data_IF_535809389956
#
_entry.id   IF_535809389956
#
_cell.length_a   1.000
_cell.length_b   1.000
_cell.length_c   1.000
_cell.angle_alpha   90.00
_cell.angle_beta   90.00
_cell.angle_gamma   90.00
#
_symmetry.space_group_name_H-M   'P 1'
#
loop_
_entity.id
_entity.type
_entity.pdbx_description
1 polymer ?
#
# COMPACT_ATOMS: atom_id res chain seq x y z
N UNK A 1 40.54 -9.49 22.34
CA UNK A 1 40.32 -9.82 23.96
C UNK A 1 39.43 -10.96 24.20
N UNK A 2 38.48 -10.94 23.46
CA UNK A 2 36.97 -12.19 23.58
C UNK A 2 37.72 -13.14 22.68
N UNK A 3 38.29 -13.54 21.94
CA UNK A 3 38.76 -14.23 21.32
C UNK A 3 39.86 -15.21 22.24
N UNK A 4 40.51 -14.74 23.31
CA UNK A 4 41.40 -15.09 24.41
C UNK A 4 40.61 -16.43 25.04
N UNK A 5 40.36 -17.13 24.92
CA UNK A 5 39.41 -18.71 25.80
C UNK A 5 39.94 -18.35 27.34
N UNK A 6 41.31 -18.07 27.59
CA UNK A 6 41.68 -17.78 29.07
C UNK A 6 41.01 -16.19 29.60
N UNK A 7 40.99 -15.15 29.21
CA UNK A 7 40.28 -14.14 29.36
C UNK A 7 38.33 -14.47 29.15
N UNK A 8 38.24 -15.17 28.14
CA UNK A 8 36.82 -15.47 27.83
C UNK A 8 35.90 -16.52 28.72
N UNK A 9 36.77 -17.15 29.98
CA UNK A 9 36.62 -17.72 31.06
C UNK A 9 36.70 -17.10 32.38
N UNK A 10 37.52 -16.08 32.63
CA UNK A 10 37.86 -15.41 33.56
C UNK A 10 36.73 -14.51 33.80
N UNK A 11 36.66 -13.24 32.96
CA UNK A 11 35.75 -12.28 32.59
C UNK A 11 34.69 -12.01 31.24
N UNK A 12 33.84 -12.85 31.97
CA UNK A 12 32.38 -13.48 30.59
C UNK A 12 31.95 -12.08 30.65
N UNK A 13 31.78 -11.98 32.04
CA UNK A 13 30.83 -10.49 32.10
C UNK A 13 31.38 -9.09 31.25
N UNK A 14 32.80 -8.74 31.40
CA UNK A 14 33.25 -7.37 30.85
C UNK A 14 33.36 -7.71 29.53
N UNK A 15 33.80 -8.50 29.02
CA UNK A 15 33.38 -8.97 27.15
C UNK A 15 32.21 -8.54 27.15
N UNK A 16 30.91 -9.27 27.50
CA UNK A 16 30.21 -8.80 27.41
C UNK A 16 29.84 -7.43 27.72
N UNK A 17 30.21 -6.32 28.27
CA UNK A 17 30.21 -4.92 28.77
C UNK A 17 31.19 -4.67 27.53
N UNK A 18 31.91 -4.83 26.86
CA UNK A 18 32.90 -4.07 25.85
C UNK A 18 32.30 -4.54 24.23
N UNK A 19 31.45 -5.82 24.61
CA UNK A 19 30.73 -5.81 23.49
C UNK A 19 29.30 -5.14 23.49
N UNK A 20 28.85 -4.78 24.55
CA UNK A 20 27.32 -4.03 24.46
C UNK A 20 27.83 -2.48 24.40
N UNK A 21 28.86 -2.03 24.66
CA UNK A 21 29.66 -0.53 25.04
C UNK A 21 29.92 -0.25 23.17
N UNK A 22 30.69 -1.38 22.56
CA UNK A 22 30.71 -0.93 21.32
C UNK A 22 29.96 -1.21 20.23
N UNK A 23 29.06 -1.40 20.58
CA UNK A 23 27.46 -1.49 19.29
C UNK A 23 26.85 -0.37 19.12
N UNK A 24 26.66 0.71 18.50
CA UNK A 24 26.19 1.33 18.17
C UNK A 24 24.58 2.15 18.03
N UNK A 25 23.85 0.63 18.39
CA UNK A 25 22.37 0.77 18.85
C UNK A 25 21.73 -0.21 20.14
N UNK A 26 22.10 -0.09 21.25
CA UNK A 26 21.16 -0.81 22.22
C UNK A 26 20.12 -1.20 22.37
N UNK A 27 19.00 -0.56 21.79
CA UNK A 27 17.84 -1.08 20.89
C UNK A 27 18.24 -1.38 19.92
N UNK A 28 16.77 -3.17 20.28
CA UNK A 28 16.88 -3.77 19.26
C UNK A 28 17.77 -4.88 19.03
N UNK A 29 18.95 -5.11 18.99
CA UNK A 29 19.99 -5.83 18.69
C UNK A 29 20.53 -6.80 19.81
N UNK A 30 19.76 -6.77 21.02
CA UNK A 30 20.34 -7.83 21.92
C UNK A 30 20.70 -9.00 21.37
N UNK A 31 19.84 -9.68 20.60
CA UNK A 31 19.61 -11.07 19.94
C UNK A 31 21.04 -11.48 19.01
N UNK A 32 21.76 -9.87 18.52
CA UNK A 32 22.63 -10.19 18.08
C UNK A 32 24.30 -10.18 18.89
N UNK A 33 24.09 -9.46 19.86
CA UNK A 33 24.73 -9.46 20.98
C UNK A 33 24.92 -11.11 21.69
N UNK A 34 24.09 -11.13 21.79
CA UNK A 34 23.58 -12.91 22.77
C UNK A 34 24.34 -13.78 22.05
N UNK A 35 23.82 -14.31 20.32
CA UNK A 35 24.70 -14.95 19.87
C UNK A 35 25.89 -14.66 19.25
N UNK A 36 26.46 -13.65 19.64
CA UNK A 36 27.99 -13.81 19.40
C UNK A 36 28.94 -14.53 20.83
N UNK A 37 28.32 -13.76 21.71
CA UNK A 37 28.81 -13.85 23.31
C UNK A 37 28.47 -15.35 23.60
N UNK A 38 27.43 -16.14 23.37
CA UNK A 38 27.01 -17.45 23.25
C UNK A 38 28.36 -18.04 22.29
N UNK A 39 28.66 -17.86 20.83
CA UNK A 39 29.60 -18.49 20.27
C UNK A 39 31.21 -18.46 20.90
N UNK A 40 31.51 -17.33 21.58
CA UNK A 40 32.73 -16.99 22.47
C UNK A 40 32.85 -17.72 23.35
N UNK A 41 31.30 -18.04 23.96
CA UNK A 41 31.33 -18.87 25.66
C UNK A 41 31.94 -20.01 25.02
N UNK A 42 30.97 -20.54 24.14
CA UNK A 42 30.96 -21.94 23.68
C UNK A 42 32.74 -22.49 23.44
N UNK A 43 32.99 -21.44 22.12
CA UNK A 43 34.98 -21.53 21.81
C UNK A 43 35.76 -22.11 23.00
N UNK A 44 35.51 -21.05 24.19
CA UNK A 44 36.13 -20.87 25.32
C UNK A 44 35.40 -22.32 26.53
N UNK A 45 34.88 -22.73 25.89
CA UNK A 45 34.10 -24.87 26.57
C UNK A 45 33.25 -24.19 27.77
N UNK A 46 32.61 -22.74 28.00
CA UNK A 46 31.87 -22.11 29.17
C UNK A 46 30.44 -21.79 28.31
N UNK A 47 29.38 -22.08 29.23
CA UNK A 47 28.00 -21.11 29.05
C UNK A 47 27.68 -20.37 30.53
N UNK A 48 26.39 -19.84 29.93
CA UNK A 48 26.12 -19.03 31.20
C UNK A 48 24.09 -19.86 30.87
N UNK A 49 23.98 -20.50 31.98
CA UNK A 49 22.51 -20.76 32.33
C UNK A 49 21.71 -19.52 32.26
N UNK A 50 21.02 -19.06 31.38
CA UNK A 50 20.62 -17.64 31.11
C UNK A 50 18.87 -18.30 31.69
N UNK A 51 18.89 -19.55 31.95
CA UNK A 51 17.05 -20.00 32.58
C UNK A 51 17.20 -19.50 34.16
N UNK A 52 18.25 -19.17 34.76
CA UNK A 52 18.39 -18.90 35.93
C UNK A 52 18.05 -17.37 36.47
N UNK A 53 18.78 -16.57 35.45
CA UNK A 53 18.82 -15.45 35.34
C UNK A 53 17.42 -14.70 35.63
N UNK A 54 17.78 -13.35 36.08
CA UNK A 54 16.45 -12.39 36.26
C UNK A 54 16.69 -11.02 35.30
N UNK A 55 15.82 -10.95 34.27
CA UNK A 55 15.89 -9.94 33.25
C UNK A 55 16.17 -8.57 34.21
N UNK A 56 16.10 -7.86 35.07
CA UNK A 56 15.96 -6.87 35.38
C UNK A 56 17.60 -6.69 36.35
N UNK A 57 17.78 -8.15 37.04
CA UNK A 57 18.87 -7.98 37.62
C UNK A 57 19.84 -7.92 37.04
N UNK A 58 19.95 -8.48 35.59
CA UNK A 58 21.25 -8.19 34.67
C UNK A 58 21.49 -7.47 33.89
N UNK A 59 19.99 -6.55 33.37
CA UNK A 59 20.31 -5.31 33.50
C UNK A 59 20.64 -4.13 33.83
N UNK A 60 20.36 -4.24 35.41
CA UNK A 60 21.08 -3.25 36.63
C UNK A 60 22.87 -3.50 36.23
N UNK A 61 23.14 -4.76 36.53
CA UNK A 61 24.68 -5.51 36.09
C UNK A 61 25.60 -5.22 35.00
N UNK A 62 24.94 -4.92 33.95
CA UNK A 62 25.15 -4.87 32.37
C UNK A 62 26.00 -2.73 32.52
N UNK A 63 24.58 -2.15 33.11
CA UNK A 63 24.61 -0.78 32.94
C UNK A 63 25.33 -0.39 34.40
N UNK A 64 25.76 -0.79 35.57
CA UNK A 64 26.70 -0.79 35.88
C UNK A 64 28.45 -1.01 35.24
N UNK A 65 28.30 -2.23 35.00
CA UNK A 65 29.44 -2.24 33.97
C UNK A 65 29.84 -1.36 32.70
N UNK A 66 29.19 -0.76 32.28
CA UNK A 66 28.57 -0.10 31.11
C UNK A 66 29.02 1.79 31.69
N UNK A 67 28.92 1.83 33.09
CA UNK A 67 29.16 3.23 33.52
C UNK A 67 30.46 3.25 34.16
N UNK A 68 30.85 1.87 34.58
CA UNK A 68 32.16 1.79 35.17
C UNK A 68 32.52 0.56 34.60
N UNK A 69 33.35 0.80 33.35
CA UNK A 69 33.69 -0.72 32.70
C UNK A 69 35.18 -1.27 33.60
N UNK A 70 35.11 -2.76 33.49
CA UNK A 70 36.17 -3.69 34.44
C UNK A 70 36.15 -3.38 35.87
N UNK A 71 35.09 -3.06 36.16
CA UNK A 71 35.17 -3.21 37.84
C UNK A 71 34.49 -4.94 38.23
N UNK A 72 34.14 -5.16 36.91
CA UNK A 72 33.48 -7.02 37.16
C UNK A 72 32.47 -6.89 37.63
N UNK A 73 31.08 -5.84 37.52
CA UNK A 73 30.06 -5.76 38.02
C UNK A 73 29.45 -6.87 37.44
N UNK A 74 29.31 -7.18 35.77
CA UNK A 74 28.76 -8.18 35.42
C UNK A 74 29.43 -9.11 35.84
N UNK A 75 30.28 -9.29 35.99
CA UNK A 75 31.17 -11.02 36.70
C UNK A 75 30.69 -11.50 38.13
N UNK A 76 30.90 -10.57 38.47
CA UNK A 76 29.94 -10.83 40.02
C UNK A 76 28.28 -11.11 39.90
N UNK A 77 27.84 -10.40 39.22
CA UNK A 77 26.27 -11.52 38.76
C UNK A 77 26.19 -12.40 37.91
N UNK A 78 27.14 -12.99 36.86
CA UNK A 78 27.32 -13.61 36.19
C UNK A 78 27.63 -15.34 36.71
N UNK A 79 28.42 -14.85 37.52
CA UNK A 79 30.01 -15.95 37.88
C UNK A 79 28.40 -17.26 38.83
N UNK A 80 27.60 -17.16 39.21
CA UNK A 80 26.26 -18.53 39.84
C UNK A 80 26.06 -19.03 39.05
N UNK A 81 25.72 -18.22 37.41
CA UNK A 81 25.02 -19.15 36.48
C UNK A 81 26.00 -19.56 35.38
N UNK A 82 27.51 -19.37 35.57
CA UNK A 82 28.20 -19.98 34.88
C UNK A 82 28.58 -21.70 35.05
N UNK A 83 28.70 -22.40 33.74
CA UNK A 83 29.08 -23.67 33.70
C UNK A 83 30.21 -23.90 32.88
N UNK A 84 30.80 -25.14 32.97
CA UNK A 84 32.24 -25.12 32.63
C UNK A 84 31.59 -26.62 32.08
N UNK A 85 31.17 -26.51 30.84
CA UNK A 85 30.51 -27.31 29.71
C UNK A 85 30.36 -26.53 28.54
N UNK A 86 30.63 -27.05 27.43
CA UNK A 86 31.00 -26.54 26.29
C UNK A 86 29.34 -27.38 25.68
N UNK A 87 28.29 -26.49 25.46
CA UNK A 87 27.32 -26.48 24.66
C UNK A 87 27.91 -27.66 23.42
N UNK A 88 27.10 -28.42 22.62
CA UNK A 88 27.56 -28.68 21.10
C UNK A 88 26.54 -26.95 20.68
N UNK A 89 26.51 -26.84 19.12
CA UNK A 89 26.08 -26.00 18.47
C UNK A 89 24.26 -26.04 18.38
N UNK A 90 23.71 -27.12 18.46
CA UNK A 90 22.67 -27.14 18.49
C UNK A 90 21.83 -26.92 19.91
N UNK A 91 22.43 -27.19 20.81
CA UNK A 91 22.53 -27.11 22.38
C UNK A 91 22.56 -25.44 22.35
N UNK A 92 23.30 -25.04 22.25
CA UNK A 92 23.62 -23.52 22.03
C UNK A 92 22.70 -22.81 21.51
N UNK A 93 21.97 -23.59 20.24
CA UNK A 93 21.34 -22.67 19.52
C UNK A 93 19.53 -22.24 20.06
N UNK A 94 19.57 -23.78 20.63
CA UNK A 94 18.24 -23.85 21.55
C UNK A 94 18.15 -22.95 22.44
N UNK A 95 18.93 -23.26 23.35
CA UNK A 95 18.93 -22.40 24.68
C UNK A 95 18.79 -20.73 24.56
N UNK A 96 19.38 -20.57 23.52
CA UNK A 96 18.96 -18.88 22.75
C UNK A 96 17.45 -19.19 22.22
N UNK A 97 17.27 -19.97 21.42
CA UNK A 97 16.11 -20.10 20.89
C UNK A 97 15.08 -19.81 22.61
N UNK A 98 15.14 -20.70 23.30
CA UNK A 98 14.41 -20.64 24.63
C UNK A 98 14.11 -19.62 25.35
N UNK A 99 15.21 -18.48 25.06
CA UNK A 99 14.85 -17.20 26.38
C UNK A 99 13.72 -16.03 25.82
N UNK A 100 12.97 -15.66 27.01
CA UNK A 100 12.44 -14.84 26.78
C UNK A 100 12.59 -13.30 25.98
N UNK A 101 11.96 -13.06 24.92
CA UNK A 101 12.87 -11.96 24.24
C UNK A 101 13.44 -12.30 22.85
N UNK A 102 13.89 -13.80 23.09
CA UNK A 102 14.56 -14.03 21.71
C UNK A 102 14.45 -15.46 21.02
N UNK A 103 13.12 -15.63 21.62
CA UNK A 103 12.24 -16.61 20.76
C UNK A 103 11.79 -15.55 19.40
N UNK A 104 11.85 -16.35 18.18
CA UNK A 104 11.05 -15.93 17.54
C UNK A 104 9.84 -15.82 17.78
N UNK A 105 9.65 -14.12 17.94
CA UNK A 105 7.94 -13.70 17.62
C UNK A 105 6.98 -15.11 16.77
N UNK A 106 6.76 -16.22 18.10
CA UNK A 106 5.54 -16.71 17.54
C UNK A 106 5.04 -16.04 16.33
N UNK A 107 5.07 -16.68 14.86
CA UNK A 107 3.92 -16.20 13.82
C UNK A 107 3.30 -15.16 14.05
N UNK A 108 3.35 -13.80 14.45
CA UNK A 108 1.86 -13.31 14.62
C UNK A 108 0.54 -14.36 14.45
N UNK A 109 -0.10 -14.83 15.10
CA UNK A 109 -1.22 -15.90 15.31
C UNK A 109 -2.12 -14.99 14.23
N UNK A 110 -2.13 -15.07 12.40
CA UNK A 110 -2.74 -14.18 12.04
C UNK A 110 -4.15 -14.43 12.32
N UNK A 111 -4.85 -13.17 12.83
CA UNK A 111 -6.11 -13.50 12.83
C UNK A 111 -6.68 -13.39 11.86
N UNK A 112 -7.88 -13.72 11.87
CA UNK A 112 -9.03 -14.28 11.16
C UNK A 112 -8.67 -13.72 9.80
N UNK A 113 -9.12 -13.62 8.57
CA UNK A 113 -9.23 -12.78 7.42
C UNK A 113 -10.83 -12.10 7.09
N UNK A 114 -10.56 -10.90 7.63
CA UNK A 114 -11.87 -9.91 7.38
C UNK A 114 -12.42 -9.82 6.00
N UNK A 115 -11.28 -9.19 5.47
CA UNK A 115 -11.69 -8.64 3.97
C UNK A 115 -10.13 -9.82 3.17
N UNK A 116 -11.27 -11.01 2.81
CA UNK A 116 -10.68 -11.52 1.96
C UNK A 116 -9.93 -10.67 0.23
N UNK A 117 -9.20 -12.08 0.29
CA UNK A 117 -8.55 -10.94 -1.65
C UNK A 117 -9.56 -11.84 -2.45
N UNK A 118 -9.42 -10.98 -3.64
CA UNK A 118 -9.72 -11.45 -4.97
C UNK A 118 -9.18 -10.92 -5.78
N UNK A 119 -9.39 -12.25 -6.91
CA UNK A 119 -8.63 -12.15 -8.50
C UNK A 119 -9.85 -11.28 -9.27
N UNK A 120 -9.59 -10.29 -9.64
CA UNK A 120 -10.62 -9.56 -10.58
C UNK A 120 -10.07 -9.26 -11.61
N UNK A 121 -10.40 -9.57 -12.63
CA UNK A 121 -9.90 -9.46 -14.27
C UNK A 121 -10.13 -8.23 -14.61
N UNK A 122 -8.71 -7.50 -14.65
CA UNK A 122 -8.94 -5.72 -15.22
C UNK A 122 -9.00 -5.12 -15.90
N UNK A 123 -9.58 -6.34 -17.19
CA UNK A 123 -10.04 -6.16 -18.46
C UNK A 123 -11.61 -5.28 -18.85
N UNK A 124 -11.47 -4.40 -19.25
CA UNK A 124 -12.79 -3.21 -19.52
C UNK A 124 -13.41 -3.87 -20.67
N UNK A 125 -14.67 -4.80 -20.50
CA UNK A 125 -15.12 -4.88 -21.52
C UNK A 125 -15.80 -4.07 -22.29
N UNK A 126 -16.05 -4.73 -23.69
CA UNK A 126 -16.93 -3.83 -24.61
C UNK A 126 -18.09 -2.96 -24.12
N UNK A 127 -18.72 -3.89 -23.25
CA UNK A 127 -19.79 -3.16 -22.55
C UNK A 127 -20.10 -2.18 -21.57
N UNK A 128 -18.90 -2.30 -20.92
CA UNK A 128 -18.33 -1.58 -19.44
C UNK A 128 -18.02 -0.04 -20.51
N UNK A 129 -17.44 -0.40 -21.38
CA UNK A 129 -16.48 0.45 -22.44
C UNK A 129 -18.31 1.99 -23.03
N UNK A 130 -18.36 1.13 -23.73
CA UNK A 130 -20.36 1.39 -24.13
C UNK A 130 -21.19 2.15 -23.35
N UNK A 131 -21.43 1.58 -21.65
CA UNK A 131 -21.73 2.44 -20.75
C UNK A 131 -21.23 3.59 -20.01
N UNK A 132 -20.31 3.33 -19.76
CA UNK A 132 -18.88 4.62 -19.65
C UNK A 132 -19.16 5.65 -20.38
N UNK A 133 -19.10 5.66 -21.74
CA UNK A 133 -19.70 6.49 -23.13
C UNK A 133 -20.76 6.98 -22.90
N UNK A 134 -22.11 6.12 -22.79
CA UNK A 134 -23.14 7.01 -22.75
C UNK A 134 -23.46 7.56 -21.89
N UNK A 135 -22.49 7.40 -20.42
CA UNK A 135 -22.89 7.84 -19.34
C UNK A 135 -22.04 9.11 -19.48
N UNK A 136 -21.08 9.41 -20.39
CA UNK A 136 -20.34 10.79 -20.37
C UNK A 136 -21.32 11.76 -21.39
N UNK A 137 -21.61 12.74 -20.54
CA UNK A 137 -22.47 14.20 -21.26
C UNK A 137 -21.22 15.08 -22.48
N UNK A 138 -20.23 15.00 -22.23
CA UNK A 138 -19.15 15.62 -23.38
C UNK A 138 -19.10 14.74 -24.88
N UNK A 139 -18.98 13.34 -24.48
CA UNK A 139 -18.94 12.12 -25.33
C UNK A 139 -20.03 12.58 -26.44
N UNK A 140 -21.44 11.79 -25.53
CA UNK A 140 -22.36 12.13 -25.77
C UNK A 140 -23.22 13.52 -26.57
N UNK A 141 -22.61 14.60 -26.51
CA UNK A 141 -22.88 15.47 -27.11
C UNK A 141 -21.72 16.02 -27.97
N UNK A 142 -20.85 15.52 -28.37
CA UNK A 142 -19.69 15.27 -29.53
C UNK A 142 -20.27 14.64 -30.74
N UNK A 143 -20.73 13.04 -30.03
CA UNK A 143 -21.26 12.25 -31.06
C UNK A 143 -22.18 12.54 -31.78
N UNK A 144 -23.26 13.91 -31.42
CA UNK A 144 -24.45 14.08 -31.60
C UNK A 144 -24.09 15.69 -32.93
N UNK A 145 -23.22 16.34 -32.27
CA UNK A 145 -22.54 17.03 -33.06
C UNK A 145 -21.64 16.99 -34.13
N UNK A 146 -20.94 15.31 -34.34
CA UNK A 146 -20.36 14.63 -35.83
C UNK A 146 -21.57 14.12 -36.50
N UNK A 147 -22.98 13.57 -35.81
CA UNK A 147 -23.93 13.26 -36.80
C UNK A 147 -24.22 14.74 -37.44
N UNK A 148 -24.49 15.78 -36.77
CA UNK A 148 -24.88 16.63 -37.57
C UNK A 148 -23.89 17.28 -38.70
N UNK A 149 -22.62 17.67 -38.24
CA UNK A 149 -21.13 17.71 -39.17
C UNK A 149 -21.70 17.16 -40.52
N UNK A 150 -21.56 15.51 -40.48
CA UNK A 150 -21.47 14.43 -41.60
C UNK A 150 -22.65 14.09 -42.32
N UNK A 151 -23.73 14.81 -41.53
CA UNK A 151 -25.39 15.14 -42.54
C UNK A 151 -24.74 16.12 -43.13
N UNK A 152 -24.19 17.67 -42.92
CA UNK A 152 -23.88 18.58 -43.65
C UNK A 152 -22.89 18.36 -44.71
N UNK A 153 -21.69 17.41 -44.54
CA UNK A 153 -20.94 17.16 -45.52
C UNK A 153 -21.52 15.94 -46.70
N UNK A 154 -22.01 14.99 -46.43
CA UNK A 154 -21.92 13.36 -47.11
C UNK A 154 -23.61 13.49 -47.46
N UNK A 155 -24.26 12.67 -48.95
CA UNK A 155 -25.23 12.89 -49.12
C UNK A 155 -25.85 11.28 -47.64
N UNK A 156 -24.93 10.30 -47.60
CA UNK A 156 -25.71 9.36 -46.94
C UNK A 156 -24.44 9.25 -45.98
N UNK A 157 -24.27 9.91 -44.32
CA UNK A 157 -23.28 9.83 -43.56
C UNK A 157 -22.93 8.51 -42.81
N UNK A 158 -24.06 7.78 -43.33
CA UNK A 158 -24.30 6.54 -42.04
C UNK A 158 -22.97 5.61 -42.34
N UNK A 159 -21.96 5.64 -43.38
CA UNK A 159 -21.01 4.69 -43.34
C UNK A 159 -20.03 5.14 -43.10
N UNK A 160 -19.44 6.84 -42.72
CA UNK A 160 -18.51 7.76 -41.82
C UNK A 160 -18.77 7.12 -40.29
N UNK A 161 -19.90 7.68 -40.06
CA UNK A 161 -20.29 7.86 -38.51
C UNK A 161 -20.14 6.57 -37.95
N UNK A 162 -19.97 5.43 -38.66
CA UNK A 162 -19.88 4.26 -38.35
C UNK A 162 -18.52 3.49 -38.11
N UNK A 163 -17.95 4.15 -39.29
CA UNK A 163 -16.27 3.92 -39.05
C UNK A 163 -15.80 4.94 -37.84
N UNK A 164 -16.12 5.84 -37.95
CA UNK A 164 -15.54 6.99 -36.30
C UNK A 164 -15.80 6.38 -34.95
N UNK A 165 -16.88 5.68 -35.12
CA UNK A 165 -17.69 4.95 -34.24
C UNK A 165 -16.80 3.72 -33.45
N UNK A 166 -16.98 2.66 -34.72
CA UNK A 166 -15.93 1.79 -34.47
C UNK A 166 -14.40 1.83 -33.81
N UNK A 167 -13.66 3.40 -34.96
CA UNK A 167 -12.39 3.54 -34.42
C UNK A 167 -12.23 3.80 -32.67
N UNK A 168 -13.08 4.74 -32.41
CA UNK A 168 -13.78 5.33 -31.03
C UNK A 168 -13.47 3.69 -30.15
N UNK A 169 -14.56 3.28 -30.77
CA UNK A 169 -14.66 2.41 -29.46
C UNK A 169 -13.75 0.79 -29.31
N UNK A 170 -13.72 0.22 -30.70
CA UNK A 170 -12.57 -0.84 -30.55
C UNK A 170 -11.27 -0.19 -31.25
N UNK A 171 -10.93 0.63 -31.52
CA UNK A 171 -9.84 0.79 -32.69
C UNK A 171 -8.40 0.81 -31.30
N UNK A 172 -7.44 1.28 -32.22
CA UNK A 172 -6.33 1.84 -30.65
C UNK A 172 -5.98 2.57 -30.16
N UNK A 173 -5.97 2.81 -29.20
CA UNK A 173 -5.42 4.12 -28.72
C UNK A 173 -4.58 4.75 -29.55
N UNK A 174 -5.50 6.34 -29.99
CA UNK A 174 -4.56 6.61 -30.83
C UNK A 174 -3.83 7.22 -32.69
N UNK A 175 -5.15 5.60 -32.68
CA UNK A 175 -5.26 5.59 -34.00
C UNK A 175 -6.01 6.69 -34.73
N UNK A 176 -5.34 6.66 -35.46
CA UNK A 176 -5.65 8.42 -36.57
C UNK A 176 -6.19 7.68 -37.94
N UNK A 177 -6.10 6.74 -38.40
CA UNK A 177 -6.55 5.96 -39.25
C UNK A 177 -7.80 6.57 -40.09
N UNK A 178 -8.87 6.53 -39.82
CA UNK A 178 -10.41 7.20 -39.97
C UNK A 178 -9.88 8.73 -39.81
N UNK A 179 -9.01 9.28 -39.53
CA UNK A 179 -8.89 10.91 -39.76
C UNK A 179 -8.37 11.67 -40.92
N UNK A 180 -6.93 10.34 -40.91
CA UNK A 180 -6.18 10.91 -42.29
C UNK A 180 -7.36 10.24 -43.62
N UNK A 181 -8.26 9.07 -43.50
CA UNK A 181 -9.36 8.77 -44.87
C UNK A 181 -10.33 10.11 -45.12
N UNK A 182 -10.78 10.80 -43.95
CA UNK A 182 -11.25 12.16 -43.72
C UNK A 182 -10.59 12.80 -44.56
N UNK A 183 -9.22 13.25 -44.48
CA UNK A 183 -8.70 13.83 -45.08
C UNK A 183 -8.08 13.78 -46.69
N UNK A 184 -7.67 12.38 -46.66
CA UNK A 184 -6.65 11.89 -48.39
C UNK A 184 -7.82 11.32 -49.18
N UNK A 185 -8.79 10.81 -48.55
CA UNK A 185 -9.79 9.96 -49.06
C UNK A 185 -11.14 10.01 -49.23
N UNK A 186 -11.73 11.19 -49.22
CA UNK A 186 -13.02 11.56 -48.37
C UNK A 186 -14.12 11.20 -49.37
N UNK A 187 -14.14 10.82 -50.36
CA UNK A 187 -15.07 9.90 -51.80
C UNK A 187 -15.37 8.61 -50.83
N UNK A 188 -14.64 8.06 -50.06
CA UNK A 188 -14.62 6.49 -49.84
C UNK A 188 -16.04 6.53 -49.10
N UNK A 189 -16.40 7.42 -48.47
CA UNK A 189 -17.22 7.63 -47.73
C UNK A 189 -18.70 7.87 -48.40
N UNK A 190 -18.90 7.98 -49.07
CA UNK A 190 -19.99 8.21 -50.24
C UNK A 190 -19.91 9.50 -51.11
N UNK A 191 -20.44 10.12 -51.75
CA UNK A 191 -21.03 11.27 -52.30
C UNK A 191 -21.28 12.46 -51.48
N UNK A 192 -20.63 13.46 -51.82
CA UNK A 192 -20.92 15.29 -51.03
C UNK A 192 -22.12 15.19 -51.29
N UNK A 193 -22.80 16.31 -50.22
CA UNK A 193 -23.92 16.89 -50.44
C UNK A 193 -24.19 17.56 -51.44
N UNK A 194 -25.06 17.82 -52.39
CA UNK A 194 -25.05 18.56 -53.56
C UNK A 194 -24.37 18.08 -54.67
N UNK A 195 -24.18 19.03 -55.72
CA UNK A 195 -23.54 18.20 -57.08
C UNK A 195 -22.47 19.37 -57.69
N UNK A 196 -21.73 19.44 -57.73
CA UNK A 196 -20.93 20.48 -58.50
C UNK A 196 -21.10 20.25 -60.22
N UNK A 197 -21.91 19.63 -60.87
CA UNK A 197 -21.67 20.02 -62.25
C UNK A 197 -22.18 20.74 -63.08
N UNK A 198 -21.99 20.69 -64.58
CA UNK A 198 -22.14 21.55 -65.63
C UNK A 198 -23.83 21.56 -65.39
N UNK A 199 -24.48 20.50 -65.42
CA UNK A 199 -26.12 20.00 -65.34
C UNK A 199 -27.28 20.99 -63.72
N UNK A 200 -26.16 20.88 -62.87
CA UNK A 200 -26.65 20.93 -61.47
C UNK A 200 -27.35 22.30 -61.12
N UNK A 201 -28.37 22.19 -60.40
CA UNK A 201 -29.40 23.48 -60.27
C UNK A 201 -28.27 24.47 -59.42
N UNK A 202 -28.23 25.62 -59.00
CA UNK A 202 -27.78 26.49 -58.32
C UNK A 202 -28.05 25.87 -56.78
N UNK A 203 -28.85 25.29 -55.92
CA UNK A 203 -29.28 25.13 -55.13
C UNK A 203 -28.06 23.73 -54.80
N UNK A 204 -28.36 22.52 -55.29
CA UNK A 204 -27.20 21.68 -55.51
C UNK A 204 -25.63 22.72 -55.43
N UNK A 205 -25.11 23.19 -56.12
CA UNK A 205 -23.80 23.79 -56.58
C UNK A 205 -23.46 24.72 -55.11
N UNK A 206 -24.47 25.48 -54.58
CA UNK A 206 -24.27 25.99 -53.19
C UNK A 206 -24.25 24.65 -51.98
N UNK A 207 -24.91 23.80 -51.72
CA UNK A 207 -25.05 22.86 -50.92
C UNK A 207 -23.31 21.95 -51.34
N UNK A 208 -22.98 21.44 -52.51
CA UNK A 208 -21.41 20.96 -52.53
C UNK A 208 -20.80 22.03 -52.13
N UNK A 209 -20.64 23.30 -52.13
CA UNK A 209 -19.78 24.25 -51.58
C UNK A 209 -19.52 24.20 -50.05
N UNK A 210 -20.57 24.50 -49.69
CA UNK A 210 -21.11 23.71 -48.17
C UNK A 210 -20.26 22.79 -47.50
N UNK A 211 -20.66 21.70 -48.14
CA UNK A 211 -20.16 20.10 -47.53
C UNK A 211 -18.65 20.32 -48.13
N UNK A 212 -17.93 20.79 -49.29
CA UNK A 212 -16.36 21.04 -49.18
C UNK A 212 -16.21 21.53 -48.48
N UNK A 213 -16.49 22.79 -47.96
CA UNK A 213 -16.18 24.01 -46.76
C UNK A 213 -16.22 23.16 -45.18
N UNK A 214 -17.04 22.71 -45.06
CA UNK A 214 -17.23 22.14 -43.62
C UNK A 214 -16.45 20.64 -43.33
N UNK A 215 -16.10 20.09 -44.39
CA UNK A 215 -15.15 18.94 -44.99
C UNK A 215 -14.01 18.73 -43.27
N UNK A 216 -13.27 20.18 -43.00
CA UNK A 216 -12.22 20.59 -42.37
C UNK A 216 -12.69 20.36 -40.26
N UNK A 217 -13.84 20.71 -39.99
CA UNK A 217 -14.94 21.12 -39.26
C UNK A 217 -15.27 19.46 -38.98
N UNK A 218 -15.67 18.47 -39.72
CA UNK A 218 -16.08 17.44 -39.73
C UNK A 218 -14.62 16.71 -38.99
N UNK A 219 -13.73 16.93 -39.86
CA UNK A 219 -12.53 16.06 -38.80
C UNK A 219 -12.28 16.67 -38.44
N UNK A 220 -11.92 17.76 -37.40
CA UNK A 220 -11.61 18.10 -35.86
C UNK A 220 -13.02 17.23 -35.07
N UNK A 221 -13.93 16.93 -35.67
CA UNK A 221 -15.14 16.88 -34.77
C UNK A 221 -15.20 15.03 -34.66
N UNK A 222 -14.58 14.51 -35.74
CA UNK A 222 -14.11 12.88 -35.47
C UNK A 222 -13.02 13.12 -34.88
N UNK A 223 -12.07 13.67 -34.97
CA UNK A 223 -10.88 13.23 -33.95
C UNK A 223 -11.02 14.12 -32.46
N UNK A 224 -11.61 14.46 -32.57
CA UNK A 224 -12.22 15.07 -30.73
C UNK A 224 -13.35 13.78 -30.37
N UNK A 225 -14.12 13.40 -31.00
CA UNK A 225 -14.95 12.33 -30.40
C UNK A 225 -13.78 11.07 -30.51
N UNK A 226 -13.36 10.61 -31.02
CA UNK A 226 -12.43 9.65 -30.98
C UNK A 226 -11.25 9.40 -29.89
N UNK A 227 -10.79 11.23 -29.71
CA UNK A 227 -9.83 11.40 -28.55
C UNK A 227 -10.53 11.10 -27.26
N UNK A 228 -11.68 11.90 -26.95
CA UNK A 228 -12.69 11.56 -25.69
C UNK A 228 -12.54 10.57 -25.63
N UNK A 229 -13.50 9.98 -26.49
CA UNK A 229 -13.68 8.09 -26.43
C UNK A 229 -12.27 7.05 -25.72
N UNK A 230 -11.08 7.28 -26.31
CA UNK A 230 -9.91 6.95 -25.83
C UNK A 230 -9.37 7.56 -24.29
N UNK A 231 -9.50 8.37 -24.46
CA UNK A 231 -9.55 8.89 -22.89
C UNK A 231 -10.15 8.65 -21.40
N UNK A 232 -11.49 8.11 -22.31
CA UNK A 232 -12.54 7.41 -21.17
C UNK A 232 -12.18 6.12 -21.04
N UNK A 233 -12.09 5.27 -21.92
CA UNK A 233 -11.50 3.66 -21.83
C UNK A 233 -10.19 3.59 -21.29
N UNK A 234 -9.20 4.59 -21.39
CA UNK A 234 -7.82 4.12 -20.53
C UNK A 234 -8.28 4.74 -19.20
N UNK A 235 -9.15 5.83 -18.56
CA UNK A 235 -9.48 6.43 -17.65
C UNK A 235 -10.19 4.76 -17.01
N UNK A 236 -10.92 4.52 -17.54
CA UNK A 236 -12.05 2.83 -17.38
C UNK A 236 -10.63 1.92 -16.91
N UNK A 237 -10.19 1.52 -17.99
CA UNK A 237 -8.62 0.22 -18.09
C UNK A 237 -8.07 0.86 -16.74
N UNK A 238 -7.73 2.04 -16.22
CA UNK A 238 -6.82 2.91 -15.29
C UNK A 238 -7.37 2.22 -13.91
N UNK A 239 -8.28 2.68 -14.03
CA UNK A 239 -9.86 2.17 -12.59
C UNK A 239 -9.50 0.74 -12.16
N UNK A 240 -9.85 0.07 -13.43
CA UNK A 240 -10.52 -1.34 -12.95
C UNK A 240 -8.73 -2.43 -12.46
N UNK A 241 -7.52 -1.66 -13.26
CA UNK A 241 -6.62 -2.14 -13.44
C UNK A 241 -6.23 -1.74 -10.98
N UNK A 242 -6.11 -0.76 -11.55
CA UNK A 242 -6.05 -0.17 -9.22
C UNK A 242 -7.38 -0.45 -8.77
N UNK A 243 -8.77 -1.07 -9.20
CA UNK A 243 -9.20 -1.84 -7.75
C UNK A 243 -8.75 -3.39 -8.40
N UNK A 244 -8.31 -3.81 -9.06
CA UNK A 244 -8.07 -5.60 -9.02
C UNK A 244 -6.57 -5.21 -8.21
N UNK A 245 -5.73 -4.85 -8.54
CA UNK A 245 -4.39 -4.28 -7.45
C UNK A 245 -4.58 -3.85 -5.86
N UNK A 246 -6.23 -3.71 -5.62
CA UNK A 246 -6.49 -3.32 -4.37
C UNK A 246 -6.72 -4.42 -4.00
N UNK A 247 -7.77 -5.31 -4.63
CA UNK A 247 -8.58 -6.62 -4.29
C UNK A 247 -7.18 -7.26 -3.84
N UNK A 248 -5.97 -7.73 -4.35
CA UNK A 248 -5.23 -8.43 -3.96
C UNK A 248 -4.68 -8.78 -2.71
N UNK A 249 -5.14 -7.39 -2.11
CA UNK A 249 -4.75 -7.06 -0.08
C UNK A 249 -5.61 -7.84 0.35
N UNK A 250 -5.23 -8.40 1.59
CA UNK A 250 -6.07 -9.34 2.33
C UNK A 250 -5.91 -8.47 3.34
N UNK A 251 -6.88 -8.23 4.30
CA UNK A 251 -7.04 -7.64 5.75
C UNK A 251 -7.23 -8.62 6.42
N UNK A 252 -6.88 -8.76 7.76
CA UNK A 252 -7.16 -9.69 9.11
C UNK A 252 -6.90 -8.66 9.76
N UNK A 253 -7.90 -9.77 10.85
CA UNK A 253 -7.77 -8.95 12.05
C UNK A 253 -6.94 -8.56 13.07
N UNK A 254 -6.35 -7.48 13.54
CA UNK A 254 -5.12 -7.75 14.03
C UNK A 254 -5.06 -8.13 15.42
N UNK A 255 -4.01 -8.13 16.51
CA UNK A 255 -3.71 -8.86 17.32
C UNK A 255 -4.75 -8.74 18.29
N UNK A 256 -5.21 -9.65 18.83
CA UNK A 256 -6.11 -9.26 20.51
C UNK A 256 -6.11 -8.84 21.34
N UNK A 257 -4.41 -8.63 21.62
CA UNK A 257 -4.43 -8.36 22.90
C UNK A 257 -4.02 -7.00 22.60
N UNK A 258 -3.73 -6.29 21.36
CA UNK A 258 -3.54 -4.56 21.01
C UNK A 258 -5.06 -4.12 21.00
N UNK A 259 -6.32 -4.91 19.96
CA UNK A 259 -7.03 -4.48 20.17
C UNK A 259 -8.11 -4.05 21.67
N UNK A 260 -7.99 -5.51 22.64
CA UNK A 260 -7.74 -5.51 23.85
C UNK A 260 -7.35 -3.94 24.66
N UNK A 261 -6.29 -3.78 24.23
CA UNK A 261 -5.63 -2.50 25.10
C UNK A 261 -6.19 -1.29 24.57
N UNK A 262 -6.24 -1.34 23.19
CA UNK A 262 -7.21 0.27 22.33
C UNK A 262 -8.24 0.18 23.37
N UNK A 263 -9.20 -1.06 23.45
CA UNK A 263 -11.03 -0.66 23.71
C UNK A 263 -10.72 -0.31 25.39
N UNK A 264 -9.66 -0.68 26.07
CA UNK A 264 -9.93 -0.46 27.66
C UNK A 264 -8.25 0.51 27.64
N UNK A 265 -8.10 1.34 27.03
CA UNK A 265 -7.28 2.62 26.78
C UNK A 265 -6.21 2.30 27.85
N UNK A 266 -5.81 1.27 27.74
CA UNK A 266 -3.96 0.81 28.22
C UNK A 266 -2.98 1.65 27.48
N UNK A 267 -1.94 1.65 28.32
CA UNK A 267 -0.38 1.92 27.69
C UNK A 267 -0.09 1.38 26.48
N UNK A 268 0.31 1.90 25.37
CA UNK A 268 0.52 1.09 24.20
C UNK A 268 2.18 0.96 23.44
N UNK A 269 2.65 -0.34 23.58
CA UNK A 269 3.94 0.02 23.22
C UNK A 269 3.91 0.54 21.65
N UNK A 270 5.11 0.62 21.17
CA UNK A 270 6.30 1.29 20.62
C UNK A 270 5.67 0.44 18.76
N UNK A 271 5.91 -0.94 18.98
CA UNK A 271 5.47 -2.06 18.63
C UNK A 271 4.00 -1.83 17.85
N UNK A 272 2.51 -2.08 18.76
CA UNK A 272 1.72 -2.01 18.94
C UNK A 272 1.31 -0.92 17.91
N UNK A 273 2.03 0.40 18.70
CA UNK A 273 1.50 1.74 17.70
C UNK A 273 2.27 1.86 15.95
N UNK A 274 3.45 0.94 15.87
CA UNK A 274 4.07 0.60 14.94
C UNK A 274 2.56 -0.23 13.89
N UNK A 275 2.92 -1.56 14.65
CA UNK A 275 1.64 -2.28 13.72
C UNK A 275 -0.44 -1.67 13.64
N UNK A 276 -0.38 -1.05 14.40
CA UNK A 276 -1.76 -0.22 14.52
C UNK A 276 -1.61 0.79 12.78
N UNK A 277 -0.31 1.04 12.83
CA UNK A 277 -0.21 1.99 11.34
C UNK A 277 -0.59 1.50 10.65
N UNK A 278 0.42 0.36 10.43
CA UNK A 278 0.63 -0.59 9.48
C UNK A 278 -0.73 -1.29 9.28
N UNK A 279 -1.81 -1.60 10.39
CA UNK A 279 -3.15 -1.98 10.17
C UNK A 279 -3.80 -1.01 9.45
N UNK A 280 -4.00 0.26 9.02
CA UNK A 280 -4.77 1.13 8.65
C UNK A 280 -4.46 1.81 7.54
N UNK A 281 -2.83 1.52 7.09
CA UNK A 281 -2.23 1.57 5.88
C UNK A 281 -2.62 0.51 4.59
N UNK A 282 -3.36 -0.86 5.72
CA UNK A 282 -3.34 -2.04 4.73
C UNK A 282 -4.97 -1.71 4.18
N UNK A 283 -5.84 -0.87 5.48
CA UNK A 283 -7.02 -0.38 5.03
C UNK A 283 -7.41 0.68 3.75
N UNK A 284 -6.48 1.79 3.88
CA UNK A 284 -6.47 2.74 2.89
C UNK A 284 -5.74 2.36 1.60
N UNK A 285 -5.08 1.18 1.60
CA UNK A 285 -4.76 0.32 0.46
C UNK A 285 -5.56 -0.25 -0.20
N UNK A 286 -6.27 -1.19 0.61
CA UNK A 286 -7.41 -1.98 0.43
C UNK A 286 -9.01 -1.36 -0.27
N UNK A 287 -9.17 -0.04 0.36
CA UNK A 287 -10.67 0.62 0.02
C UNK A 287 -10.23 1.92 -0.74
N UNK A 288 -8.87 2.50 -1.12
CA UNK A 288 -8.37 3.40 -1.70
C UNK A 288 -9.55 4.50 -1.09
N UNK A 289 -9.83 5.49 -1.90
CA UNK A 289 -10.71 7.00 -1.46
C UNK A 289 -11.97 6.57 -0.99
N UNK A 290 -13.05 5.01 -1.00
CA UNK A 290 -13.74 4.85 -0.24
C UNK A 290 -13.31 4.30 0.94
N UNK A 291 -12.34 4.30 1.91
CA UNK A 291 -12.26 4.24 3.11
C UNK A 291 -12.70 5.08 4.07
N UNK A 292 -12.55 6.20 3.62
CA UNK A 292 -13.70 7.32 4.16
C UNK A 292 -14.95 7.21 4.44
N UNK A 293 -15.75 6.41 3.36
CA UNK A 293 -16.72 5.90 3.28
C UNK A 293 -17.27 4.91 4.30
N UNK A 294 -16.25 3.68 4.20
CA UNK A 294 -16.20 2.72 5.21
C UNK A 294 -16.51 3.22 6.91
N UNK A 295 -16.11 4.21 6.75
CA UNK A 295 -15.82 4.83 8.24
C UNK A 295 -17.22 5.40 8.67
N UNK A 296 -17.73 6.48 7.25
CA UNK A 296 -18.96 7.22 7.86
C UNK A 296 -20.28 6.57 7.45
N UNK A 297 -20.42 6.16 6.34
CA UNK A 297 -21.33 5.47 5.54
C UNK A 297 -22.26 4.47 6.51
N UNK A 298 -24.02 5.29 6.22
CA UNK A 298 -25.11 5.05 6.98
C UNK A 298 -25.47 3.87 6.20
N UNK A 299 -25.54 3.48 4.95
CA UNK A 299 -25.67 2.30 4.27
C UNK A 299 -24.42 2.11 3.44
N UNK A 300 -24.16 0.72 4.04
CA UNK A 300 -23.06 -0.44 3.47
C UNK A 300 -23.17 -1.10 2.52
N UNK A 301 -24.27 -1.29 1.99
CA UNK A 301 -24.61 -2.22 0.72
C UNK A 301 -23.58 -1.95 -0.11
N UNK A 302 -23.91 -0.95 -0.79
CA UNK A 302 -23.08 -0.11 -1.97
C UNK A 302 -21.77 -0.54 -2.55
N UNK A 303 -21.17 -0.29 -1.26
CA UNK A 303 -19.95 -0.72 -0.80
C UNK A 303 -19.29 -1.67 -0.76
N UNK A 304 -19.95 -2.53 -0.25
CA UNK A 304 -20.05 -4.20 0.01
C UNK A 304 -19.75 -5.18 -1.09
N UNK A 305 -20.99 -4.60 -2.12
CA UNK A 305 -21.10 -5.15 -3.59
C UNK A 305 -20.21 -4.20 -4.47
N UNK A 306 -19.60 -3.35 -4.28
CA UNK A 306 -18.60 -2.39 -5.22
C UNK A 306 -17.49 -3.61 -4.65
N UNK A 307 -17.08 -3.41 -2.83
CA UNK A 307 -15.86 -4.34 -2.93
C UNK A 307 -15.99 -5.85 -3.16
N UNK A 308 -16.97 -6.35 -3.27
CA UNK A 308 -17.27 -7.92 -3.33
C UNK A 308 -17.24 -8.54 -1.69
N UNK A 309 -17.65 -8.13 -1.24
CA UNK A 309 -17.79 -8.33 0.36
C UNK A 309 -19.35 -8.76 0.57
N UNK A 310 -19.51 -9.24 1.67
CA UNK A 310 -20.96 -9.57 2.00
C UNK A 310 -20.87 -8.31 2.99
N UNK A 311 -22.23 -7.80 3.76
CA UNK A 311 -22.43 -6.27 4.97
C UNK A 311 -21.63 -6.66 6.11
N UNK A 312 -21.65 -7.89 6.53
CA UNK A 312 -21.30 -7.82 7.98
C UNK A 312 -19.59 -8.09 7.95
N UNK A 313 -18.78 -8.37 6.77
CA UNK A 313 -17.59 -8.85 6.52
C UNK A 313 -17.05 -7.22 6.48
N UNK A 314 -17.89 -6.59 5.46
CA UNK A 314 -17.75 -4.81 5.96
C UNK A 314 -17.85 -3.96 7.15
N UNK A 315 -18.81 -4.63 8.00
CA UNK A 315 -19.35 -4.24 8.97
C UNK A 315 -18.45 -4.56 10.37
N UNK A 316 -17.38 -5.44 9.96
CA UNK A 316 -16.54 -6.13 10.93
C UNK A 316 -15.28 -5.26 10.16
N UNK A 317 -15.01 -4.78 9.44
CA UNK A 317 -13.94 -4.25 8.82
C UNK A 317 -14.16 -2.68 9.25
N UNK A 318 -15.07 -1.93 9.49
CA UNK A 318 -15.61 -0.65 9.73
C UNK A 318 -15.41 -0.63 11.52
N UNK A 319 -15.49 -1.62 11.79
CA UNK A 319 -15.63 -1.97 13.29
C UNK A 319 -14.02 -1.67 13.65
N UNK A 320 -12.82 -2.75 13.45
CA UNK A 320 -11.60 -3.06 13.55
C UNK A 320 -10.65 -1.71 13.15
N UNK A 321 -11.17 -0.43 11.95
CA UNK A 321 -11.05 0.28 11.28
C UNK A 321 -11.30 1.24 12.63
N UNK A 322 -12.60 1.36 13.50
CA UNK A 322 -12.50 2.60 14.16
C UNK A 322 -11.90 2.59 15.41
N UNK A 323 -11.75 0.84 15.62
CA UNK A 323 -10.55 0.54 17.12
C UNK A 323 -8.92 1.21 16.67
N UNK A 324 -8.71 0.63 15.12
CA UNK A 324 -7.50 1.13 14.96
C UNK A 324 -7.46 2.53 15.01
N UNK A 325 -8.25 3.48 14.31
CA UNK A 325 -8.10 4.74 14.10
C UNK A 325 -8.29 5.52 16.11
N UNK A 326 -8.90 4.83 16.86
CA UNK A 326 -8.67 5.14 18.50
C UNK A 326 -7.72 4.77 19.05
N UNK A 327 -7.11 3.55 18.29
CA UNK A 327 -5.45 3.19 18.95
C UNK A 327 -4.68 3.84 18.45
N UNK A 328 -4.42 4.33 17.63
CA UNK A 328 -3.73 5.83 16.42
C UNK A 328 -3.47 6.61 17.49
N UNK A 329 -4.96 7.68 18.17
CA UNK A 329 -5.13 8.69 18.50
C UNK A 329 -4.01 8.50 19.99
N UNK A 330 -4.78 7.39 20.70
CA UNK A 330 -3.93 7.42 21.82
C UNK A 330 -2.63 7.40 22.20
N UNK A 331 -2.06 6.52 20.76
CA UNK A 331 -0.48 6.67 20.46
C UNK A 331 0.33 7.85 20.64
N UNK A 332 -0.88 8.91 19.84
CA UNK A 332 -0.32 10.06 19.28
C UNK A 332 -0.18 10.97 20.96
N UNK A 333 -1.07 10.71 21.44
CA UNK A 333 -1.39 11.39 22.87
C UNK A 333 -0.10 11.06 23.90
N UNK A 334 0.08 9.95 24.05
CA UNK A 334 1.32 9.05 24.94
C UNK A 334 2.75 9.67 24.20
N UNK A 335 2.73 9.87 23.17
CA UNK A 335 3.60 10.50 22.12
C UNK A 335 3.90 11.51 23.10
N UNK A 336 2.83 12.80 23.03
CA UNK A 336 2.56 14.53 23.19
C UNK A 336 2.77 14.69 24.78
N UNK A 337 2.53 13.33 25.83
CA UNK A 337 2.92 13.72 27.14
C UNK A 337 4.21 13.27 27.56
N UNK A 338 4.72 12.18 26.36
CA UNK A 338 6.34 12.10 27.40
C UNK A 338 7.57 13.24 26.40
N UNK A 339 6.85 13.90 25.50
CA UNK A 339 7.47 14.98 25.12
C UNK A 339 7.37 16.31 26.09
N UNK A 340 6.25 16.42 26.48
CA UNK A 340 6.21 17.36 27.26
C UNK A 340 6.71 17.32 28.69
N UNK A 341 6.89 15.95 29.44
CA UNK A 341 7.90 15.52 30.65
C UNK A 341 9.22 15.58 29.88
N UNK A 342 9.73 15.34 29.15
CA UNK A 342 11.00 15.22 28.68
C UNK A 342 11.32 16.40 28.73
N UNK A 343 10.77 17.95 28.33
CA UNK A 343 10.61 19.30 28.09
C UNK A 343 10.88 19.68 29.20
N UNK A 344 10.34 19.44 30.39
CA UNK A 344 10.10 20.06 31.42
C UNK A 344 11.38 19.87 32.13
N UNK A 345 11.87 18.76 32.18
CA UNK A 345 13.41 18.39 32.87
C UNK A 345 14.44 18.60 32.28
N UNK A 346 14.59 18.96 31.06
CA UNK A 346 15.24 20.30 30.36
C UNK A 346 15.51 21.95 30.88
N UNK A 347 14.43 21.86 32.07
CA UNK A 347 14.26 23.44 32.16
C UNK A 347 14.50 23.37 33.79
N UNK A 348 16.53 23.34 34.15
CA UNK A 348 16.55 23.09 35.42
C UNK A 348 16.83 25.20 36.26
N UNK A 349 17.00 24.94 36.79
CA UNK A 349 16.61 26.60 37.85
C UNK A 349 17.86 27.31 36.95
N UNK A 350 17.41 28.43 36.07
CA UNK A 350 18.53 29.33 36.01
C UNK A 350 18.83 29.61 37.23
N UNK A 351 20.22 30.10 37.81
CA UNK A 351 21.25 30.49 38.87
C UNK A 351 21.04 32.16 38.76
#
# INVERSE_FOLDING_TARGET
MAADKNTMRARPGEVMGYLAYAHPFLDGNGRTIMTLRAELCRRAGIHIDWSQTNKFDYLNALTKELDTPGKGHLDAYLKPFLRIEALDQAQSANMLRDLPGLRPSAVPQQGPVIVPKRDLDPTATKADIERALAANDAFVDSDRKLEQMAASVYKDPVPLIKDIREAALTGSIGDQSVVKRIDLDPDSYGPYKGAGGIFSSQQERKDYRNATAARSGLKAGAEHLISTAHGIRQALANEKQQLAERDKIEIRLPDPVMMNAIEKSQPLSDAQAAEIDKAIRSFEHRFGDDVGKVRTALNLAPLAEKHGLDTEQLTMARQVLKTLDKGQSQAREQAQVIKQSQGQARGGPTR
#
